data_IF_147113122021
#
_entry.id   IF_147113122021
#
_cell.length_a   1.000
_cell.length_b   1.000
_cell.length_c   1.000
_cell.angle_alpha   90.00
_cell.angle_beta   90.00
_cell.angle_gamma   90.00
#
_symmetry.space_group_name_H-M   'P 1'
#
loop_
_entity.id
_entity.type
_entity.pdbx_description
1 polymer ?
#
# COMPACT_ATOMS: atom_id res chain seq x y z
N UNK A 1 -16.99 6.14 6.17
CA UNK A 1 -16.75 6.66 7.63
C UNK A 1 -15.07 7.19 7.28
N UNK A 2 -15.28 8.23 8.14
CA UNK A 2 -14.13 9.30 8.12
C UNK A 2 -12.72 8.36 9.22
N UNK A 3 -11.72 8.52 8.52
CA UNK A 3 -10.78 7.78 9.59
C UNK A 3 -9.03 7.63 8.87
N UNK A 4 -9.76 7.40 7.44
CA UNK A 4 -8.28 7.43 6.13
C UNK A 4 -8.07 8.73 6.44
N UNK A 5 -6.77 8.66 6.06
CA UNK A 5 -5.83 10.07 5.99
C UNK A 5 -4.81 9.46 4.80
N UNK A 6 -4.14 10.22 4.44
CA UNK A 6 -2.92 10.23 3.55
C UNK A 6 -2.39 11.13 3.09
N UNK A 7 -1.14 11.33 2.79
CA UNK A 7 0.36 12.36 3.17
C UNK A 7 0.49 11.80 2.04
N UNK A 8 0.28 12.86 0.73
CA UNK A 8 1.13 13.16 -0.38
C UNK A 8 2.39 13.08 -0.52
N UNK A 9 3.39 12.95 -1.50
CA UNK A 9 4.57 13.11 -1.51
C UNK A 9 5.10 14.25 -1.58
N UNK A 10 6.22 14.79 -0.53
CA UNK A 10 6.58 16.62 -0.57
C UNK A 10 5.89 17.33 0.68
N UNK A 11 4.60 16.50 0.66
CA UNK A 11 4.05 17.10 2.31
C UNK A 11 4.02 16.73 3.04
N UNK A 12 4.13 17.05 4.46
CA UNK A 12 4.32 16.66 5.68
C UNK A 12 3.12 16.59 6.88
N UNK A 13 1.70 17.37 5.80
CA UNK A 13 0.32 16.94 6.68
C UNK A 13 -0.39 15.92 6.00
N UNK A 14 -1.33 15.56 6.78
CA UNK A 14 -2.27 14.16 6.74
C UNK A 14 -3.74 14.40 5.99
N UNK A 15 -4.04 14.20 5.27
CA UNK A 15 -5.09 15.00 4.68
C UNK A 15 -6.49 13.75 4.38
N UNK A 16 -7.59 14.44 4.72
CA UNK A 16 -8.60 13.06 4.91
C UNK A 16 -9.26 12.51 3.44
N UNK A 17 -9.75 11.51 3.70
CA UNK A 17 -10.16 11.22 2.34
C UNK A 17 -11.24 10.24 2.41
N UNK A 18 -12.29 10.31 1.78
CA UNK A 18 -13.11 9.67 2.25
C UNK A 18 -13.72 9.42 0.75
N UNK A 19 -14.54 8.58 0.36
CA UNK A 19 -15.32 8.24 -0.97
C UNK A 19 -16.16 8.44 -0.77
N UNK A 20 -17.46 9.06 -1.36
CA UNK A 20 -19.02 9.35 -1.22
C UNK A 20 -19.31 8.06 -1.73
N UNK A 21 -21.05 7.77 -1.32
CA UNK A 21 -21.35 6.17 -1.30
C UNK A 21 -21.37 6.14 -2.70
N UNK A 22 -20.98 4.94 -3.47
CA UNK A 22 -20.67 4.24 -4.47
C UNK A 22 -19.33 4.32 -5.09
N UNK A 23 -18.53 4.86 -4.60
CA UNK A 23 -17.03 5.29 -5.02
C UNK A 23 -16.02 4.25 -4.29
N UNK A 24 -14.91 4.03 -4.98
CA UNK A 24 -13.79 3.47 -4.28
C UNK A 24 -12.64 4.56 -4.10
N UNK A 25 -12.43 4.05 -3.11
CA UNK A 25 -10.44 4.94 -2.89
C UNK A 25 -9.32 3.81 -3.13
N UNK A 26 -8.80 4.00 -4.48
CA UNK A 26 -7.67 3.82 -5.26
C UNK A 26 -6.10 4.23 -4.73
N UNK A 27 -5.59 3.16 -3.89
CA UNK A 27 -3.99 4.01 -3.54
C UNK A 27 -2.89 2.82 -4.53
N UNK A 28 -2.26 3.63 -4.89
CA UNK A 28 -1.16 2.63 -5.54
C UNK A 28 -0.39 2.33 -4.12
N UNK A 29 0.33 0.77 -4.71
CA UNK A 29 1.20 0.41 -3.89
C UNK A 29 2.51 0.20 -4.01
N UNK A 30 3.76 -0.09 -3.30
CA UNK A 30 5.31 -0.04 -3.28
C UNK A 30 5.77 -0.80 -4.59
N UNK A 31 4.59 -1.67 -4.63
CA UNK A 31 5.58 -3.08 -6.09
C UNK A 31 5.23 -2.23 -7.41
N UNK A 32 3.56 -1.33 -7.23
CA UNK A 32 3.86 -0.16 -8.87
C UNK A 32 4.59 0.70 -8.59
N UNK A 33 4.95 1.26 -7.44
CA UNK A 33 6.10 2.69 -7.56
C UNK A 33 7.78 1.98 -8.04
N UNK A 34 7.99 0.43 -7.31
CA UNK A 34 9.30 0.12 -7.97
C UNK A 34 9.34 -0.60 -9.54
N UNK A 35 8.48 -0.74 -9.44
CA UNK A 35 7.66 -1.46 -11.25
C UNK A 35 8.12 -0.22 -11.83
N UNK A 36 7.50 0.66 -11.92
CA UNK A 36 7.88 1.72 -12.91
C UNK A 36 8.47 2.81 -12.37
N UNK A 37 10.12 2.69 -11.58
CA UNK A 37 10.72 3.63 -11.32
C UNK A 37 10.63 4.67 -10.43
N UNK A 38 9.30 4.80 -9.92
CA UNK A 38 8.77 5.91 -9.25
C UNK A 38 7.66 6.39 -9.97
N UNK A 39 7.78 6.32 -10.97
CA UNK A 39 6.53 7.37 -12.07
C UNK A 39 5.06 6.71 -11.70
N UNK A 40 5.19 5.63 -10.54
CA UNK A 40 3.60 6.00 -10.10
C UNK A 40 3.97 5.93 -8.68
N UNK A 41 3.58 6.82 -7.57
CA UNK A 41 4.25 6.75 -6.53
C UNK A 41 3.19 6.47 -5.55
N UNK A 42 3.57 5.62 -4.32
CA UNK A 42 2.90 5.11 -3.24
C UNK A 42 2.67 6.09 -2.29
N UNK A 43 1.55 5.98 -1.92
CA UNK A 43 0.78 7.66 -0.75
C UNK A 43 1.42 7.35 0.75
N UNK A 44 1.78 7.33 1.03
CA UNK A 44 1.83 7.03 2.49
C UNK A 44 0.37 7.72 3.35
N UNK A 45 -0.24 6.23 3.53
CA UNK A 45 -1.94 6.56 4.30
C UNK A 45 -1.87 6.17 5.77
N UNK A 46 -2.65 6.54 6.56
CA UNK A 46 -2.62 5.75 8.09
C UNK A 46 -4.37 5.44 8.16
N UNK A 47 -4.94 4.94 9.41
CA UNK A 47 -5.88 5.48 9.50
C UNK A 47 -6.30 5.74 11.58
N UNK A 48 -7.30 7.19 11.29
CA UNK A 48 -7.20 7.28 12.76
C UNK A 48 -8.45 6.50 13.30
N UNK A 49 -8.44 6.40 14.79
CA UNK A 49 -9.13 6.01 15.25
C UNK A 49 -9.92 6.62 15.44
N UNK A 50 -11.59 6.21 15.91
CA UNK A 50 -12.58 7.04 16.70
C UNK A 50 -13.25 6.03 17.97
N UNK A 51 -14.13 6.52 18.05
CA UNK A 51 -14.97 6.13 19.26
C UNK A 51 -16.27 5.19 18.25
N UNK A 52 -16.49 5.36 16.81
CA UNK A 52 -17.65 4.58 16.29
C UNK A 52 -17.12 3.39 15.81
N UNK A 53 -17.85 2.77 15.80
CA UNK A 53 -17.57 1.31 14.79
C UNK A 53 -17.16 1.40 13.13
N UNK A 54 -16.81 1.33 12.77
CA UNK A 54 -16.42 1.31 11.42
C UNK A 54 -15.58 -0.28 10.98
N UNK A 55 -15.90 -0.71 9.26
CA UNK A 55 -15.62 -1.36 8.63
C UNK A 55 -15.18 -1.08 7.49
N UNK A 56 -13.83 -1.54 7.48
CA UNK A 56 -13.15 -1.34 6.03
C UNK A 56 -12.40 -2.27 5.64
N UNK A 57 -12.90 -2.66 4.25
CA UNK A 57 -12.80 -3.16 3.29
C UNK A 57 -11.55 -3.39 1.80
N UNK A 58 -10.33 -3.79 2.51
CA UNK A 58 -9.13 -3.02 0.91
C UNK A 58 -9.36 -4.60 0.25
N UNK A 59 -9.33 -4.12 -0.90
CA UNK A 59 -9.09 -5.20 -1.87
C UNK A 59 -7.61 -4.87 -2.71
N UNK A 60 -6.39 -5.82 -2.01
CA UNK A 60 -5.70 -6.07 -2.63
C UNK A 60 -5.38 -6.34 -4.08
N UNK A 61 -4.94 -5.62 -4.95
CA UNK A 61 -5.35 -6.04 -6.40
C UNK A 61 -3.85 -6.18 -6.98
N UNK A 62 -2.88 -7.25 -6.67
CA UNK A 62 -1.74 -8.17 -6.86
C UNK A 62 -1.57 -8.87 -8.08
N UNK A 63 -0.36 -8.63 -9.10
CA UNK A 63 -0.03 -9.11 -10.08
C UNK A 63 -0.06 -10.84 -10.13
N UNK A 64 0.32 -11.58 -10.76
CA UNK A 64 0.15 -12.77 -10.54
C UNK A 64 1.59 -12.80 -9.95
N UNK A 65 1.85 -14.33 -9.28
CA UNK A 65 2.85 -14.38 -8.19
C UNK A 65 4.31 -14.50 -8.99
N UNK A 66 4.30 -14.99 -10.54
CA UNK A 66 5.29 -15.18 -11.05
C UNK A 66 5.72 -14.27 -11.41
N UNK A 67 4.46 -12.85 -11.69
CA UNK A 67 5.50 -11.72 -12.84
C UNK A 67 6.59 -11.06 -12.22
N UNK A 68 7.53 -11.12 -13.03
CA UNK A 68 8.50 -9.94 -13.06
C UNK A 68 7.82 -8.26 -12.31
N UNK A 69 7.98 -7.95 -11.38
CA UNK A 69 8.02 -6.43 -10.34
C UNK A 69 9.16 -5.41 -10.79
N UNK A 70 10.43 -6.20 -10.74
CA UNK A 70 11.13 -4.86 -10.76
C UNK A 70 11.60 -3.92 -11.31
N UNK A 71 12.28 -2.84 -11.37
CA UNK A 71 11.98 -1.61 -12.05
C UNK A 71 11.93 -1.81 -13.63
N UNK A 72 11.63 -1.58 -14.48
CA UNK A 72 11.50 -1.72 -15.98
C UNK A 72 12.89 -1.08 -16.13
N UNK A 73 13.26 -1.73 -17.56
CA UNK A 73 14.53 -1.80 -18.27
C UNK A 73 15.64 -1.81 -17.09
N UNK A 74 15.44 -2.46 -15.70
CA UNK A 74 16.75 -2.90 -14.98
C UNK A 74 17.32 -4.12 -15.38
N UNK A 75 16.90 -5.20 -15.83
CA UNK A 75 17.31 -5.95 -16.15
C UNK A 75 17.04 -7.42 -15.01
N UNK A 76 16.94 -6.62 -14.29
CA UNK A 76 16.77 -7.65 -12.63
C UNK A 76 15.57 -8.89 -12.88
N UNK A 77 15.44 -9.20 -12.02
CA UNK A 77 14.18 -10.57 -12.07
C UNK A 77 13.82 -10.31 -10.29
N UNK A 78 12.63 -9.80 -9.95
CA UNK A 78 11.99 -9.75 -8.83
C UNK A 78 10.68 -10.33 -9.05
N UNK A 79 10.39 -11.41 -8.73
CA UNK A 79 8.89 -12.20 -8.81
C UNK A 79 7.95 -11.23 -7.89
N UNK A 80 6.82 -11.09 -7.65
CA UNK A 80 5.79 -10.68 -6.97
C UNK A 80 5.63 -11.30 -6.01
N UNK A 81 5.21 -12.58 -6.23
CA UNK A 81 5.06 -13.18 -5.02
C UNK A 81 6.08 -12.87 -3.68
N UNK A 82 7.45 -13.45 -4.64
CA UNK A 82 8.76 -13.04 -3.28
C UNK A 82 8.77 -11.69 -2.92
N UNK A 83 8.35 -10.74 -3.39
CA UNK A 83 8.23 -9.62 -2.89
C UNK A 83 7.23 -9.69 -1.55
N UNK A 84 6.01 -9.72 -1.96
CA UNK A 84 4.93 -9.95 -1.12
C UNK A 84 5.43 -10.54 0.15
N UNK A 85 6.21 -11.93 -0.29
CA UNK A 85 6.50 -12.91 0.68
C UNK A 85 7.34 -12.42 1.73
N UNK A 86 8.55 -11.47 1.58
CA UNK A 86 9.41 -10.79 1.97
C UNK A 86 8.35 -9.54 2.94
N UNK A 87 7.27 -8.79 2.26
CA UNK A 87 6.76 -7.72 3.39
C UNK A 87 6.22 -8.64 4.00
N UNK A 88 5.41 -9.78 3.94
CA UNK A 88 4.89 -9.87 4.87
C UNK A 88 5.18 -10.52 5.87
N UNK A 89 6.67 -11.17 5.95
CA UNK A 89 8.19 -11.55 6.72
C UNK A 89 8.16 -10.73 7.85
N UNK A 90 8.24 -9.71 7.02
CA UNK A 90 9.25 -8.18 7.90
C UNK A 90 7.82 -7.96 8.77
N UNK A 91 6.44 -7.98 8.42
CA UNK A 91 5.43 -7.54 8.95
C UNK A 91 5.19 -8.54 9.77
N UNK A 92 5.27 -9.45 9.89
CA UNK A 92 5.01 -10.80 11.24
C UNK A 92 6.48 -10.85 12.10
N UNK A 93 7.64 -10.75 11.64
CA UNK A 93 8.52 -10.42 12.44
C UNK A 93 8.47 -8.75 13.68
N UNK A 94 7.83 -7.82 12.86
CA UNK A 94 7.47 -6.84 13.55
C UNK A 94 6.63 -6.96 15.14
N UNK A 95 5.27 -7.34 14.31
CA UNK A 95 4.58 -7.94 15.41
C UNK A 95 4.83 -9.25 16.25
N UNK A 96 5.37 -9.92 16.04
CA UNK A 96 6.44 -11.06 16.71
C UNK A 96 6.84 -10.48 18.69
N UNK A 97 8.01 -9.35 17.53
CA UNK A 97 9.00 -8.58 18.13
C UNK A 97 8.42 -8.07 19.69
N UNK A 98 7.00 -7.46 19.23
CA UNK A 98 6.36 -6.38 20.10
C UNK A 98 5.55 -7.62 21.54
N UNK A 99 5.57 -9.30 21.23
CA UNK A 99 4.45 -9.62 21.76
C UNK A 99 5.34 -10.17 23.10
#
# INVERSE_FOLDING_TARGET
QPGLEVQPRGRTDWLPLQAPPGEFIINFGEMLEMWTEGRVVATLHRVKGGADERISVPLFFNPNVETNVAPLGSGELIRAGDHLSKRYAETYVHLQGNG
#
